data_IF_055233378669
#
_entry.id   IF_055233378669
#
_cell.length_a   1.000
_cell.length_b   1.000
_cell.length_c   1.000
_cell.angle_alpha   90.00
_cell.angle_beta   90.00
_cell.angle_gamma   90.00
#
_symmetry.space_group_name_H-M   'P 1'
#
loop_
_entity.id
_entity.type
_entity.pdbx_description
1 polymer ?
#
# COMPACT_ATOMS: atom_id res chain seq x y z
N UNK A 1 -12.01 11.65 7.99
CA UNK A 1 -11.70 10.57 7.95
C UNK A 1 -10.37 10.51 6.68
N UNK A 2 -9.44 9.92 7.24
CA UNK A 2 -8.38 9.93 6.71
C UNK A 2 -8.30 8.63 6.41
N UNK A 3 -7.77 8.43 4.87
CA UNK A 3 -7.37 6.76 4.26
C UNK A 3 -6.32 6.67 3.50
N UNK A 4 -5.39 6.07 3.85
CA UNK A 4 -3.77 6.07 3.25
C UNK A 4 -4.53 4.71 2.45
N UNK A 5 -3.96 5.09 0.84
CA UNK A 5 -4.94 4.06 0.18
C UNK A 5 -3.29 3.20 -0.46
N UNK A 6 -2.98 1.96 -0.56
CA UNK A 6 -1.80 1.17 -0.82
C UNK A 6 -2.01 0.57 -1.76
N UNK A 7 -1.94 0.59 -2.83
CA UNK A 7 -2.34 -0.31 -4.18
C UNK A 7 -1.69 -1.37 -4.03
N UNK A 8 -0.29 -1.50 -4.17
CA UNK A 8 0.40 -2.46 -4.26
C UNK A 8 0.62 -2.98 -5.20
N UNK A 9 1.05 -4.05 -6.30
CA UNK A 9 1.65 -4.88 -7.15
C UNK A 9 0.55 -5.21 -8.11
N UNK A 10 0.64 -5.69 -9.19
CA UNK A 10 -0.25 -6.28 -9.84
C UNK A 10 -1.74 -6.27 -9.52
N UNK A 11 -2.65 -7.37 -9.62
CA UNK A 11 -4.24 -7.35 -9.45
C UNK A 11 -4.48 -5.88 -8.02
N UNK A 12 -3.45 -5.87 -7.40
CA UNK A 12 -3.54 -5.06 -6.51
C UNK A 12 -4.40 -3.37 -6.81
N UNK A 13 -3.44 -2.79 -7.80
CA UNK A 13 -3.88 -1.92 -8.48
C UNK A 13 -5.07 -1.71 -9.10
N UNK A 14 -5.59 -2.58 -9.51
CA UNK A 14 -6.99 -3.14 -10.65
C UNK A 14 -8.21 -2.95 -9.49
N UNK A 15 -8.24 -3.81 -8.16
CA UNK A 15 -9.16 -3.68 -7.34
C UNK A 15 -9.32 -3.08 -6.60
N UNK A 16 -8.10 -1.65 -5.99
CA UNK A 16 -8.17 -0.70 -5.19
C UNK A 16 -8.75 0.26 -5.91
N UNK A 17 -8.48 0.41 -7.49
CA UNK A 17 -9.58 1.79 -8.23
C UNK A 17 -10.76 1.04 -8.01
N UNK A 18 -11.50 -0.19 -8.01
CA UNK A 18 -12.78 -0.12 -8.01
C UNK A 18 -13.37 0.06 -6.31
N UNK A 19 -11.96 -0.48 -5.13
CA UNK A 19 -12.42 -0.01 -3.98
C UNK A 19 -13.20 1.72 -3.96
N UNK A 20 -12.01 2.44 -4.37
CA UNK A 20 -11.89 3.91 -4.56
C UNK A 20 -13.30 4.45 -4.81
N UNK A 21 -13.65 4.12 -6.48
CA UNK A 21 -14.79 3.99 -6.99
C UNK A 21 -16.02 4.13 -6.25
N UNK A 22 -16.07 3.07 -5.31
CA UNK A 22 -17.52 2.69 -4.65
C UNK A 22 -17.30 3.80 -3.46
N UNK A 23 -16.01 4.04 -2.46
CA UNK A 23 -15.98 4.81 -1.55
C UNK A 23 -16.60 6.79 -2.02
N UNK A 24 -15.62 6.57 -3.29
CA UNK A 24 -16.24 8.21 -3.69
C UNK A 24 -17.59 8.10 -4.33
N UNK A 25 -18.62 6.70 -4.67
CA UNK A 25 -19.55 6.95 -4.99
C UNK A 25 -21.20 7.04 -3.11
N UNK A 26 -20.39 6.89 -1.82
CA UNK A 26 -20.68 7.68 -0.82
C UNK A 26 -20.92 9.18 -0.32
N UNK A 27 -21.94 9.13 0.03
CA UNK A 27 -22.25 10.75 0.41
C UNK A 27 -21.39 10.67 1.47
N UNK A 28 -20.11 10.91 1.61
CA UNK A 28 -18.87 10.71 3.35
C UNK A 28 -18.06 11.25 2.55
N UNK A 29 -17.25 12.62 3.17
CA UNK A 29 -16.08 13.17 3.55
C UNK A 29 -14.78 11.89 3.62
N UNK A 30 -13.98 11.31 3.24
CA UNK A 30 -13.11 10.91 3.23
C UNK A 30 -11.55 11.88 2.69
N UNK A 31 -10.77 11.64 3.05
CA UNK A 31 -9.47 12.44 2.87
C UNK A 31 -9.09 11.61 2.16
N UNK A 32 -8.70 10.60 0.81
CA UNK A 32 -8.00 9.60 0.60
C UNK A 32 -6.72 10.56 0.18
N UNK A 33 -5.63 9.80 0.16
CA UNK A 33 -4.16 9.75 0.01
C UNK A 33 -3.28 8.09 -0.28
N UNK A 34 -2.93 8.23 -1.32
CA UNK A 34 -2.56 6.88 -1.85
C UNK A 34 -0.77 7.52 -2.27
N UNK A 35 0.12 5.79 -1.74
CA UNK A 35 1.05 5.98 -1.24
C UNK A 35 1.84 4.28 -1.86
N UNK A 36 2.88 4.47 -2.04
CA UNK A 36 3.52 2.98 -3.40
C UNK A 36 3.85 1.94 -1.95
N UNK A 37 3.80 0.88 -2.21
CA UNK A 37 4.05 -0.41 -1.47
C UNK A 37 4.25 -1.05 -2.30
N UNK A 38 5.08 -2.16 -1.65
CA UNK A 38 5.80 -3.38 -2.54
C UNK A 38 6.50 -3.50 -3.80
N UNK A 39 6.30 -4.06 -4.41
CA UNK A 39 7.33 -3.77 -5.29
C UNK A 39 7.31 -2.75 -6.42
N UNK A 40 6.09 -1.94 -6.36
CA UNK A 40 5.90 -0.46 -6.69
C UNK A 40 7.11 0.75 -6.28
N UNK A 41 6.95 0.19 -4.97
CA UNK A 41 7.71 0.68 -4.08
C UNK A 41 9.23 0.58 -4.10
N UNK A 42 9.94 -0.91 -4.46
CA UNK A 42 10.46 -1.30 -4.64
C UNK A 42 11.45 -0.52 -5.70
N UNK A 43 10.94 -0.29 -6.61
CA UNK A 43 10.95 0.17 -7.79
C UNK A 43 11.03 1.44 -8.06
N UNK A 44 10.42 2.55 -7.12
CA UNK A 44 11.07 3.77 -7.05
C UNK A 44 11.85 4.46 -5.88
N UNK A 45 12.24 3.50 -4.67
CA UNK A 45 12.84 3.63 -3.37
C UNK A 45 13.31 2.85 -3.10
N UNK A 46 13.73 1.23 -3.59
CA UNK A 46 14.52 0.49 -2.96
C UNK A 46 14.09 0.00 -1.90
N UNK A 47 12.95 0.16 -1.22
CA UNK A 47 12.51 -0.69 -0.63
C UNK A 47 11.22 -0.62 -0.40
N UNK A 48 10.47 -2.28 0.17
CA UNK A 48 9.32 -2.72 -0.31
C UNK A 48 8.18 -1.26 0.69
N UNK A 49 8.68 -1.20 1.81
CA UNK A 49 7.67 -0.15 2.70
C UNK A 49 8.94 0.94 3.01
N UNK A 50 8.22 2.01 1.71
CA UNK A 50 9.16 3.53 2.43
C UNK A 50 8.66 4.07 3.45
N UNK A 51 9.51 5.03 3.92
CA UNK A 51 9.25 5.54 5.26
C UNK A 51 8.38 6.57 5.48
N UNK A 52 8.25 7.36 3.98
CA UNK A 52 6.94 8.20 3.33
C UNK A 52 5.49 7.15 3.71
N UNK A 53 5.75 5.86 3.20
CA UNK A 53 4.23 5.59 3.02
C UNK A 53 3.90 4.82 4.54
N UNK A 54 5.09 4.37 5.14
CA UNK A 54 4.89 4.11 6.49
C UNK A 54 4.42 5.78 7.52
N UNK A 55 5.01 6.75 7.30
CA UNK A 55 4.50 7.69 7.62
C UNK A 55 2.71 7.87 7.35
N UNK A 56 2.54 8.07 6.38
CA UNK A 56 1.39 8.08 5.84
C UNK A 56 0.19 7.09 6.43
N UNK A 57 0.74 5.66 6.51
CA UNK A 57 -0.26 4.89 7.06
C UNK A 57 -0.33 4.95 8.84
N UNK A 58 0.52 6.07 9.54
CA UNK A 58 0.11 6.45 10.82
C UNK A 58 -0.40 7.27 11.14
N UNK A 59 -0.45 8.27 10.06
CA UNK A 59 -1.46 9.47 10.14
C UNK A 59 -2.34 9.43 9.99
N UNK A 60 -2.99 8.47 8.69
CA UNK A 60 -4.34 7.51 8.49
C UNK A 60 -5.40 6.86 9.42
N UNK A 61 -6.51 7.58 9.75
CA UNK A 61 -7.18 6.77 10.45
C UNK A 61 -7.87 5.26 9.74
N UNK A 62 -7.44 4.88 8.72
CA UNK A 62 -7.75 3.29 8.00
C UNK A 62 -6.57 3.14 6.96
N UNK A 63 -6.18 2.05 6.62
CA UNK A 63 -6.02 1.93 5.46
C UNK A 63 -6.50 0.83 4.52
N UNK A 64 -6.63 1.35 2.94
CA UNK A 64 -7.33 0.28 2.46
C UNK A 64 -5.72 0.05 1.23
N UNK A 65 -5.68 -1.15 1.76
CA UNK A 65 -4.84 -2.34 1.12
C UNK A 65 -4.84 -3.06 -0.22
N UNK A 66 -4.35 -3.27 -1.26
CA UNK A 66 -4.49 -3.88 -2.51
C UNK A 66 -4.03 -5.51 -1.59
N UNK A 67 -3.19 -5.27 -3.20
CA UNK A 67 -2.05 -6.86 -2.93
C UNK A 67 -0.25 -6.47 -3.30
N UNK A 68 0.00 -7.22 -2.82
CA UNK A 68 1.87 -7.14 -2.73
C UNK A 68 2.60 -8.57 -3.32
N UNK A 69 3.20 -8.38 -4.17
CA UNK A 69 3.86 -9.43 -4.63
C UNK A 69 4.15 -9.73 -6.65
N UNK A 70 4.81 -10.09 -7.24
CA UNK A 70 4.58 -10.37 -8.77
C UNK A 70 6.08 -11.46 -8.45
N UNK A 71 5.80 -12.56 -9.52
CA UNK A 71 6.98 -13.14 -9.69
C UNK A 71 8.24 -12.20 -10.46
N UNK A 72 8.04 -11.15 -10.80
CA UNK A 72 9.07 -10.22 -11.19
C UNK A 72 10.18 -9.83 -9.86
N UNK A 73 9.46 -10.03 -8.77
CA UNK A 73 10.12 -9.81 -7.65
C UNK A 73 10.74 -10.91 -6.99
N UNK A 74 9.98 -11.99 -7.22
CA UNK A 74 11.28 -13.50 -6.06
C UNK A 74 12.21 -13.30 -6.21
N UNK A 75 12.87 -12.78 -7.18
CA UNK A 75 14.61 -13.35 -6.97
C UNK A 75 15.41 -12.13 -5.93
N UNK A 76 14.37 -10.93 -5.56
CA UNK A 76 14.96 -10.13 -4.94
C UNK A 76 15.08 -10.69 -3.34
N UNK A 77 16.90 -10.30 -2.72
CA UNK A 77 16.77 -10.21 -1.45
C UNK A 77 15.43 -10.61 -0.25
N UNK A 78 15.35 -11.40 0.32
CA UNK A 78 14.49 -11.73 1.41
C UNK A 78 13.47 -10.37 2.44
N UNK A 79 14.62 -9.44 2.86
CA UNK A 79 13.87 -8.15 3.27
C UNK A 79 13.50 -7.08 2.18
N UNK A 80 14.25 -7.23 0.73
CA UNK A 80 13.31 -6.43 -0.18
C UNK A 80 12.14 -7.07 -1.07
N UNK A 81 11.95 -8.06 -0.47
CA UNK A 81 10.79 -8.89 -0.94
C UNK A 81 9.41 -7.95 -0.89
N UNK A 82 8.42 -8.02 -1.58
CA UNK A 82 7.22 -6.82 -1.28
C UNK A 82 6.53 -7.33 -0.18
N UNK A 83 6.30 -8.62 0.29
CA UNK A 83 5.32 -8.98 1.48
C UNK A 83 6.07 -8.53 2.38
N UNK A 84 6.74 -7.96 2.45
CA UNK A 84 7.90 -7.74 3.76
C UNK A 84 7.12 -6.26 4.19
N UNK A 85 6.63 -5.59 3.13
CA UNK A 85 5.48 -4.44 3.62
C UNK A 85 4.38 -4.75 4.14
N UNK A 86 3.57 -6.05 4.31
CA UNK A 86 2.75 -6.39 4.60
C UNK A 86 3.52 -7.01 6.44
N UNK A 87 4.08 -7.61 6.76
CA UNK A 87 4.97 -7.61 8.29
C UNK A 87 5.44 -6.37 8.51
N UNK A 88 5.84 -5.29 8.08
CA UNK A 88 6.29 -4.15 8.24
C UNK A 88 5.04 -3.11 8.88
N UNK A 89 4.20 -3.11 7.89
CA UNK A 89 2.92 -2.53 8.60
C UNK A 89 2.26 -2.75 9.62
N UNK A 90 2.38 -4.44 9.52
CA UNK A 90 1.51 -4.78 11.11
C UNK A 90 2.78 -4.59 12.29
N UNK A 91 3.58 -5.00 12.21
CA UNK A 91 4.63 -4.95 13.43
C UNK A 91 4.61 -3.13 13.99
N UNK A 92 4.41 -1.96 12.71
CA UNK A 92 4.42 -0.85 13.06
C UNK A 92 2.99 -0.26 13.53
N UNK A 93 1.99 -0.84 13.00
CA UNK A 93 0.34 -0.39 13.27
C UNK A 93 -0.34 -0.70 14.64
N UNK A 94 0.01 -1.95 15.24
CA UNK A 94 -0.37 -2.70 16.31
C UNK A 94 -0.85 -4.02 16.00
#
# INVERSE_FOLDING_TARGET
>A
MKIAVLPGDGIGTEIVAEAVRVLDALDLKFEMETALVGGAAYEAHGHPLPESTLKLAKEADAVLFGAVGDWKYDKLDRPLRPEQAILGLRKNLG
#
